data_IF_424880767779
#
_entry.id   IF_424880767779
#
_cell.length_a   1.000
_cell.length_b   1.000
_cell.length_c   1.000
_cell.angle_alpha   90.00
_cell.angle_beta   90.00
_cell.angle_gamma   90.00
#
_symmetry.space_group_name_H-M   'P 1'
#
loop_
_entity.id
_entity.type
_entity.pdbx_description
1 polymer ?
#
# COMPACT_ATOMS: atom_id res chain seq x y z
N UNK A 1 5.95 -0.13 -18.43
CA UNK A 1 5.71 -1.66 -17.29
C UNK A 1 7.24 -2.94 -17.42
N UNK A 2 7.29 -2.83 -19.27
CA UNK A 2 8.22 -3.46 -19.90
C UNK A 2 9.81 -3.84 -18.93
N UNK A 3 10.23 -2.37 -18.56
CA UNK A 3 11.31 -2.37 -17.74
C UNK A 3 11.32 -3.45 -16.43
N UNK A 4 10.12 -3.71 -16.29
CA UNK A 4 10.14 -4.37 -14.31
C UNK A 4 10.06 -6.29 -15.16
N UNK A 5 9.15 -6.08 -16.34
CA UNK A 5 8.20 -7.68 -16.34
C UNK A 5 9.17 -8.55 -17.61
N UNK A 6 10.24 -7.60 -18.26
CA UNK A 6 10.74 -7.99 -19.05
C UNK A 6 11.98 -9.34 -18.59
N UNK A 7 12.02 -9.11 -17.31
CA UNK A 7 13.08 -9.97 -16.31
C UNK A 7 12.38 -11.06 -16.03
N UNK A 8 13.06 -12.15 -16.48
CA UNK A 8 12.70 -13.33 -16.91
C UNK A 8 12.34 -14.28 -14.85
N UNK A 9 13.50 -13.79 -14.07
CA UNK A 9 13.41 -13.93 -12.89
C UNK A 9 12.16 -13.58 -12.24
N UNK A 10 11.77 -11.90 -12.33
CA UNK A 10 10.39 -11.65 -11.91
C UNK A 10 9.21 -12.32 -12.07
N UNK A 11 8.82 -12.34 -13.65
CA UNK A 11 8.04 -14.08 -14.15
C UNK A 11 8.18 -14.90 -13.82
N UNK A 12 8.80 -15.74 -13.67
CA UNK A 12 9.25 -16.79 -12.89
C UNK A 12 8.53 -16.79 -11.30
N UNK A 13 8.93 -15.99 -10.89
CA UNK A 13 9.28 -15.64 -9.36
C UNK A 13 8.19 -14.91 -8.32
N UNK A 14 7.55 -14.18 -9.37
CA UNK A 14 6.37 -13.27 -8.49
C UNK A 14 5.09 -13.53 -9.50
N UNK A 15 3.76 -13.44 -8.67
CA UNK A 15 2.45 -12.99 -9.61
C UNK A 15 2.65 -10.97 -9.44
N UNK A 16 2.04 -10.71 -10.81
CA UNK A 16 1.82 -9.42 -10.60
C UNK A 16 0.45 -9.00 -10.99
N UNK A 17 0.44 -7.94 -10.14
CA UNK A 17 -1.10 -7.61 -10.33
C UNK A 17 -1.32 -6.58 -11.61
N UNK A 18 -0.34 -6.54 -12.63
CA UNK A 18 -0.42 -5.88 -14.47
C UNK A 18 -0.09 -6.82 -15.10
N UNK A 19 -0.25 -7.17 -16.22
CA UNK A 19 -0.04 -7.96 -17.41
C UNK A 19 0.46 -6.96 -18.75
N UNK A 20 -0.02 -5.42 -18.11
CA UNK A 20 0.19 -4.80 -19.80
C UNK A 20 0.04 -3.16 -19.73
N UNK A 21 0.11 -2.48 -20.03
CA UNK A 21 -0.27 -0.99 -19.58
C UNK A 21 -1.32 -0.04 -19.62
N UNK A 22 -2.76 -1.28 -19.82
CA UNK A 22 -3.91 -1.22 -19.97
C UNK A 22 -4.56 0.63 -18.99
N UNK A 23 -3.60 0.03 -17.78
CA UNK A 23 -4.30 0.94 -16.14
C UNK A 23 -3.10 2.37 -16.24
N UNK A 24 -2.36 2.41 -17.15
CA UNK A 24 -1.45 3.97 -16.81
C UNK A 24 -2.36 5.17 -17.43
N UNK A 25 -3.39 5.24 -17.66
CA UNK A 25 -4.68 5.96 -18.16
C UNK A 25 -4.23 7.91 -18.51
N UNK A 26 -3.86 8.58 -17.51
CA UNK A 26 -3.18 10.06 -18.17
C UNK A 26 -1.69 10.22 -17.38
N UNK A 27 -1.03 8.80 -16.38
CA UNK A 27 0.27 8.99 -16.36
C UNK A 27 0.84 8.35 -16.97
N UNK A 28 2.67 8.23 -16.71
CA UNK A 28 3.61 8.15 -17.10
C UNK A 28 3.68 6.67 -16.31
N UNK A 29 2.93 6.74 -15.04
CA UNK A 29 3.55 5.42 -14.34
C UNK A 29 2.12 5.29 -13.39
N UNK A 30 2.60 4.00 -12.84
CA UNK A 30 1.52 3.01 -12.19
C UNK A 30 2.10 2.32 -10.60
N UNK A 31 1.47 2.42 -10.06
CA UNK A 31 1.55 1.61 -9.34
C UNK A 31 1.51 -0.34 -9.37
N UNK A 32 2.07 -0.94 -8.90
CA UNK A 32 2.32 -2.27 -8.97
C UNK A 32 2.35 -3.40 -8.01
N UNK A 33 1.69 -3.94 -7.69
CA UNK A 33 1.54 -4.77 -6.52
C UNK A 33 2.62 -6.40 -6.75
N UNK A 34 3.52 -7.00 -6.31
CA UNK A 34 4.12 -8.40 -7.07
C UNK A 34 3.93 -9.14 -5.55
N UNK A 35 3.66 -10.46 -6.13
CA UNK A 35 3.14 -11.28 -5.00
C UNK A 35 4.16 -12.60 -4.88
N UNK A 36 5.12 -12.87 -4.26
CA UNK A 36 6.34 -14.22 -4.43
C UNK A 36 5.30 -15.46 -5.06
N UNK A 37 6.22 -15.67 -5.81
CA UNK A 37 5.26 -17.18 -6.35
C UNK A 37 5.16 -18.23 -4.65
N UNK A 38 6.39 -18.20 -4.36
CA UNK A 38 6.82 -19.60 -3.06
C UNK A 38 5.25 -19.62 -2.21
N UNK A 39 4.76 -18.38 -1.73
CA UNK A 39 3.65 -18.61 -0.99
C UNK A 39 2.50 -18.63 -1.36
N UNK A 40 2.06 -19.22 -2.57
CA UNK A 40 1.02 -18.87 -3.37
C UNK A 40 1.04 -20.98 -3.59
N UNK A 41 -0.38 -21.14 -2.34
CA UNK A 41 -0.46 -22.53 -3.06
C UNK A 41 0.01 -23.52 -1.56
N UNK A 42 0.81 -22.84 -0.67
CA UNK A 42 1.31 -23.21 0.43
C UNK A 42 0.21 -22.57 1.49
N UNK A 43 -0.91 -22.41 1.42
CA UNK A 43 -1.79 -22.13 2.40
C UNK A 43 -1.82 -20.74 2.06
N UNK A 44 -1.63 -20.04 1.08
CA UNK A 44 -2.30 -18.98 1.25
C UNK A 44 -2.35 -19.08 -0.48
N UNK A 45 -3.70 -17.95 -0.90
CA UNK A 45 -4.06 -18.07 -1.89
C UNK A 45 -4.46 -16.77 -2.63
N UNK A 46 -4.14 -16.30 -4.08
CA UNK A 46 -4.51 -14.95 -4.85
C UNK A 46 -5.99 -14.63 -4.43
N UNK A 47 -6.63 -13.71 -3.87
CA UNK A 47 -7.56 -13.25 -4.11
C UNK A 47 -7.78 -12.30 -4.87
N UNK A 48 -8.76 -11.28 -5.18
CA UNK A 48 -9.14 -9.97 -6.23
C UNK A 48 -7.95 -9.45 -6.14
N UNK A 49 -7.98 -8.80 -7.25
CA UNK A 49 -6.97 -7.63 -7.63
C UNK A 49 -8.19 -6.60 -8.11
N UNK A 50 -7.90 -5.27 -7.90
CA UNK A 50 -8.75 -3.86 -8.39
C UNK A 50 -8.20 -2.84 -7.52
N UNK A 51 -9.06 -1.77 -8.59
CA UNK A 51 -7.82 0.03 -8.13
C UNK A 51 -9.55 0.69 -8.02
N UNK A 52 -9.13 1.51 -6.94
CA UNK A 52 -10.25 2.18 -5.89
C UNK A 52 -9.70 3.76 -6.48
N UNK A 53 -10.64 4.38 -7.28
CA UNK A 53 -10.25 5.83 -7.62
C UNK A 53 -10.34 6.99 -6.22
N UNK A 54 -9.45 7.41 -5.99
CA UNK A 54 -9.23 8.42 -4.83
C UNK A 54 -9.75 9.67 -5.56
N UNK A 55 -9.93 10.88 -4.82
CA UNK A 55 -9.91 12.35 -5.64
C UNK A 55 -8.31 12.44 -5.38
N UNK A 56 -7.92 12.81 -6.60
CA UNK A 56 -6.80 13.12 -7.04
C UNK A 56 -6.62 14.18 -8.54
N UNK A 57 -5.69 14.70 -8.31
CA UNK A 57 -5.41 15.62 -9.78
C UNK A 57 -5.15 14.66 -10.61
N UNK A 58 -3.86 13.96 -10.36
CA UNK A 58 -3.11 13.20 -11.30
C UNK A 58 -3.12 11.71 -11.50
N UNK A 59 -5.01 11.69 -11.52
CA UNK A 59 -5.60 10.02 -11.85
C UNK A 59 -5.37 9.37 -11.09
N UNK A 60 -4.46 9.34 -9.89
CA UNK A 60 -3.53 7.97 -9.46
C UNK A 60 -4.78 7.53 -8.43
N UNK A 61 -4.86 5.79 -8.30
CA UNK A 61 -5.55 5.43 -7.63
C UNK A 61 -5.27 4.41 -6.26
N UNK A 62 -5.86 3.75 -5.55
CA UNK A 62 -4.95 2.55 -4.35
C UNK A 62 -5.62 1.29 -5.15
N UNK A 63 -4.28 0.92 -5.61
CA UNK A 63 -4.54 -0.92 -6.04
C UNK A 63 -4.54 -1.68 -4.77
N UNK A 64 -5.76 -1.86 -5.24
CA UNK A 64 -5.87 -3.31 -3.78
C UNK A 64 -6.05 -4.62 -4.49
N UNK A 65 -5.76 -5.39 -3.72
CA UNK A 65 -5.22 -6.55 -3.84
C UNK A 65 -5.53 -7.86 -2.14
N UNK A 66 -6.30 -8.97 -2.61
CA UNK A 66 -6.32 -9.58 -1.61
C UNK A 66 -5.75 -10.76 -1.43
N UNK A 67 -5.09 -11.39 -0.68
CA UNK A 67 -4.42 -13.08 0.14
C UNK A 67 -5.52 -13.21 0.92
N UNK A 68 -5.71 -14.61 0.75
CA UNK A 68 -6.11 -15.64 1.61
C UNK A 68 -5.61 -16.55 2.34
N UNK A 69 -5.45 -16.84 3.57
CA UNK A 69 -4.97 -17.55 4.19
C UNK A 69 -5.91 -19.00 4.58
N UNK A 70 -5.54 -19.74 4.04
CA UNK A 70 -6.28 -21.14 5.04
C UNK A 70 -5.78 -21.40 5.70
N UNK A 71 -6.49 -21.51 6.84
CA UNK A 71 -6.44 -22.29 8.07
C UNK A 71 -6.79 -23.93 8.03
N UNK A 72 -5.59 -24.62 8.30
CA UNK A 72 -5.63 -26.09 8.51
C UNK A 72 -6.77 -26.64 9.46
N UNK A 73 -6.95 -26.06 10.13
CA UNK A 73 -7.91 -26.31 11.49
C UNK A 73 -9.38 -26.26 10.72
N UNK A 74 -10.36 -27.82 11.06
CA UNK A 74 -11.50 -27.85 10.92
C UNK A 74 -12.69 -26.90 11.30
N UNK A 75 -13.20 -26.61 10.60
CA UNK A 75 -14.23 -25.43 11.06
C UNK A 75 -13.93 -24.49 11.27
N UNK A 76 -12.82 -23.42 10.65
CA UNK A 76 -11.96 -21.99 10.47
C UNK A 76 -12.36 -21.62 9.27
N UNK A 77 -12.88 -20.43 9.59
CA UNK A 77 -13.04 -19.38 8.15
C UNK A 77 -11.83 -19.40 7.95
N UNK A 78 -11.17 -18.99 5.77
CA UNK A 78 -9.90 -18.87 5.56
C UNK A 78 -10.00 -17.46 5.95
N UNK A 79 -8.84 -16.26 6.25
CA UNK A 79 -8.53 -15.34 6.70
C UNK A 79 -7.94 -14.24 5.28
N UNK A 80 -9.01 -13.17 5.40
CA UNK A 80 -8.65 -12.37 4.10
C UNK A 80 -7.54 -11.24 4.42
N UNK A 81 -6.30 -11.31 3.96
CA UNK A 81 -5.77 -9.97 4.16
C UNK A 81 -5.94 -9.33 2.77
N UNK A 82 -5.96 -7.57 3.19
CA UNK A 82 -5.90 -6.99 2.31
C UNK A 82 -4.55 -6.32 2.36
N UNK A 83 -4.10 -5.73 0.96
CA UNK A 83 -2.88 -5.49 0.63
C UNK A 83 -3.27 -4.34 -0.16
N UNK A 84 -3.19 -3.17 0.13
CA UNK A 84 -3.81 -1.88 -0.47
C UNK A 84 -1.92 -0.64 -0.81
N UNK A 85 -1.85 -0.93 -2.13
CA UNK A 85 -0.88 0.04 -2.64
C UNK A 85 -1.17 1.14 -3.08
N UNK A 86 -0.54 2.42 -2.16
CA UNK A 86 -0.72 4.02 -2.65
C UNK A 86 0.24 4.61 -3.02
N UNK A 87 0.14 5.63 -4.15
CA UNK A 87 0.63 7.19 -3.88
C UNK A 87 0.16 8.31 -3.83
N UNK A 88 0.13 8.37 -2.63
CA UNK A 88 -0.87 9.34 -2.44
C UNK A 88 -0.33 10.72 -2.92
N UNK A 89 -1.15 11.56 -2.79
CA UNK A 89 -1.20 13.41 -3.46
C UNK A 89 0.10 13.96 -2.87
N UNK A 90 1.36 14.40 -4.16
CA UNK A 90 2.51 14.36 -3.74
C UNK A 90 3.10 15.87 -3.77
N UNK A 91 1.92 16.99 -3.82
CA UNK A 91 2.12 17.83 -3.83
C UNK A 91 1.74 19.31 -3.14
N UNK A 92 1.75 20.46 -2.19
CA UNK A 92 1.38 20.92 -1.82
C UNK A 92 0.18 21.81 -2.46
N UNK A 93 -0.25 21.39 -3.58
CA UNK A 93 -1.32 22.57 -3.82
C UNK A 93 -2.71 22.81 -3.13
N UNK A 94 -2.73 23.75 -2.58
CA UNK A 94 -3.63 24.39 -1.49
C UNK A 94 -4.69 23.51 -0.78
N UNK A 95 -4.66 22.34 -1.07
CA UNK A 95 -5.86 22.06 -0.14
C UNK A 95 -4.92 20.33 0.04
N UNK A 96 -5.00 20.24 1.28
CA UNK A 96 -4.87 18.57 1.42
C UNK A 96 -5.35 17.55 1.54
N UNK A 97 -5.17 16.86 0.46
CA UNK A 97 -6.07 15.92 -0.23
C UNK A 97 -6.13 14.70 0.88
N UNK A 98 -4.55 14.18 1.18
CA UNK A 98 -4.15 13.24 1.70
C UNK A 98 -5.02 12.26 3.04
N UNK A 99 -5.61 13.33 4.06
CA UNK A 99 -6.52 12.75 4.89
C UNK A 99 -7.55 12.22 3.95
N UNK A 100 -8.35 12.79 3.12
CA UNK A 100 -9.67 11.79 2.63
C UNK A 100 -8.85 10.76 1.70
N UNK A 101 -7.91 11.23 1.03
CA UNK A 101 -7.45 9.48 0.13
C UNK A 101 -6.92 8.50 1.08
N UNK A 102 -6.57 8.81 2.43
CA UNK A 102 -6.52 7.91 3.13
C UNK A 102 -8.02 7.15 3.97
N UNK A 103 -8.22 8.32 4.08
CA UNK A 103 -10.02 7.52 4.51
C UNK A 103 -10.36 6.84 3.65
N UNK A 104 -10.72 7.17 2.45
CA UNK A 104 -11.33 6.15 1.70
C UNK A 104 -10.61 4.91 1.38
N UNK A 105 -9.36 4.76 1.19
CA UNK A 105 -8.21 3.96 1.36
C UNK A 105 -8.88 3.11 3.03
N UNK A 106 -9.09 3.49 3.63
CA UNK A 106 -8.75 2.94 5.07
C UNK A 106 -10.43 1.97 5.53
N UNK A 107 -11.20 2.67 4.61
CA UNK A 107 -12.77 1.90 4.42
C UNK A 107 -12.84 0.79 3.57
N UNK A 108 -11.41 0.94 2.77
CA UNK A 108 -11.59 -0.51 2.04
C UNK A 108 -10.99 -1.66 2.34
N UNK A 109 -9.58 -0.79 3.17
CA UNK A 109 -9.39 -2.18 4.33
C UNK A 109 -9.63 -2.62 5.08
N UNK A 110 -10.76 -2.24 5.72
CA UNK A 110 -11.70 -2.39 7.16
C UNK A 110 -12.71 -3.57 6.48
N UNK A 111 -12.97 -3.32 5.08
CA UNK A 111 -13.77 -4.60 4.56
C UNK A 111 -13.16 -6.06 4.87
N UNK A 112 -12.01 -6.22 5.31
CA UNK A 112 -11.05 -7.58 4.99
C UNK A 112 -10.99 -7.72 6.30
N UNK A 113 -10.72 -8.80 6.83
CA UNK A 113 -10.43 -9.14 7.95
C UNK A 113 -9.05 -8.68 8.82
N UNK A 114 -8.06 -8.16 8.02
CA UNK A 114 -7.08 -7.42 8.46
C UNK A 114 -6.26 -7.15 6.97
N UNK A 115 -5.07 -6.18 7.42
CA UNK A 115 -4.24 -6.15 6.36
C UNK A 115 -3.45 -4.82 6.41
N UNK A 116 -2.89 -4.14 5.52
CA UNK A 116 -2.12 -2.95 5.69
C UNK A 116 -2.08 -2.37 4.10
N UNK A 117 -2.13 -0.54 4.52
CA UNK A 117 -1.90 0.07 3.49
C UNK A 117 -0.52 0.41 3.10
N UNK A 118 0.10 0.33 1.92
CA UNK A 118 1.80 0.88 2.13
C UNK A 118 2.20 1.64 0.81
N UNK A 119 3.13 2.40 1.09
CA UNK A 119 3.36 3.32 -0.48
C UNK A 119 3.95 4.71 -0.13
N UNK A 120 3.53 5.29 -0.89
CA UNK A 120 4.06 6.73 -0.83
C UNK A 120 3.16 7.27 -0.49
N UNK A 121 2.67 7.78 0.90
CA UNK A 121 2.04 9.01 1.82
C UNK A 121 2.38 10.31 1.29
N UNK A 122 3.60 10.42 0.81
CA UNK A 122 4.17 12.31 0.36
C UNK A 122 3.66 12.76 1.61
N UNK A 123 4.32 12.75 3.02
CA UNK A 123 3.55 13.57 3.88
C UNK A 123 4.16 15.10 4.01
N UNK A 124 3.55 15.97 3.58
CA UNK A 124 4.23 17.40 3.84
C UNK A 124 3.92 19.02 3.92
N UNK A 125 2.44 18.34 4.98
CA UNK A 125 1.96 19.48 6.07
C UNK A 125 1.97 18.79 7.36
N UNK A 126 2.36 19.51 8.12
CA UNK A 126 1.85 18.97 9.64
C UNK A 126 0.97 18.27 10.11
N UNK A 127 -0.04 18.39 9.62
CA UNK A 127 -1.36 18.10 9.68
C UNK A 127 -1.17 16.03 9.10
N UNK A 128 -0.44 15.84 8.45
CA UNK A 128 -0.04 14.66 8.07
C UNK A 128 0.86 13.89 8.62
N UNK A 129 1.20 14.46 9.85
CA UNK A 129 1.97 13.30 11.04
C UNK A 129 0.49 12.16 11.38
N UNK A 130 -0.30 12.71 12.01
CA UNK A 130 -1.89 11.76 12.50
C UNK A 130 -2.10 11.03 11.18
N UNK A 131 -1.84 11.60 10.23
CA UNK A 131 -3.03 10.71 8.94
C UNK A 131 -3.06 9.53 9.42
N UNK A 132 -2.31 8.83 10.34
CA UNK A 132 -2.28 6.88 9.73
C UNK A 132 -3.43 7.19 11.11
N UNK A 133 -3.30 7.53 12.25
CA UNK A 133 -3.51 7.45 13.41
C UNK A 133 -5.60 7.75 13.59
N UNK A 134 -5.19 9.24 13.37
CA UNK A 134 -6.54 9.91 12.67
C UNK A 134 -7.82 8.83 11.86
N UNK A 135 -7.21 8.19 10.91
CA UNK A 135 -7.46 7.07 10.15
C UNK A 135 -8.05 5.35 11.11
N UNK A 136 -7.77 5.63 12.25
CA UNK A 136 -7.65 4.47 13.25
C UNK A 136 -6.98 3.39 13.00
N UNK A 137 -5.52 3.56 12.33
CA UNK A 137 -4.91 2.38 11.92
C UNK A 137 -3.19 2.89 12.60
N UNK A 138 -2.59 1.61 12.52
CA UNK A 138 -1.65 1.36 13.14
C UNK A 138 -0.29 1.93 12.46
N UNK A 139 0.84 3.23 12.55
CA UNK A 139 1.82 2.53 11.52
C UNK A 139 2.85 1.99 12.04
N UNK A 140 3.04 0.86 11.16
CA UNK A 140 3.71 -0.58 11.55
C UNK A 140 5.38 0.11 11.84
N UNK A 141 5.83 0.60 10.94
CA UNK A 141 7.00 1.35 11.16
C UNK A 141 7.48 2.04 13.03
N UNK A 142 6.18 3.01 13.75
CA UNK A 142 6.47 3.51 14.38
C UNK A 142 6.39 2.50 15.71
N UNK A 143 5.22 1.40 15.23
CA UNK A 143 5.20 -0.23 16.30
C UNK A 143 6.42 -0.71 16.24
N UNK A 144 7.16 -1.52 15.34
CA UNK A 144 8.19 -1.92 15.72
C UNK A 144 9.76 -1.50 15.62
N UNK A 145 9.80 -0.12 15.29
CA UNK A 145 10.61 0.69 15.84
C UNK A 145 10.69 2.47 16.63
N UNK A 146 10.24 2.42 17.74
CA UNK A 146 9.53 3.63 18.15
C UNK A 146 10.84 4.43 18.29
N UNK A 147 10.60 5.56 18.08
CA UNK A 147 11.81 6.28 18.15
C UNK A 147 12.37 6.90 16.88
N UNK A 148 12.54 5.92 16.09
CA UNK A 148 13.40 5.85 15.02
C UNK A 148 12.35 6.54 13.52
N UNK A 149 13.31 7.67 13.06
CA UNK A 149 13.09 8.63 12.36
C UNK A 149 12.73 7.89 11.01
N UNK A 150 13.11 6.42 10.39
CA UNK A 150 12.66 6.04 9.25
C UNK A 150 12.68 6.52 7.79
N UNK A 151 13.89 7.62 7.90
CA UNK A 151 13.66 8.24 6.33
C UNK A 151 13.62 7.68 4.92
N UNK A 152 12.80 7.88 4.30
CA UNK A 152 13.06 7.06 2.69
C UNK A 152 12.98 7.97 2.14
N UNK A 153 13.64 9.10 2.01
CA UNK A 153 13.46 10.44 1.27
C UNK A 153 14.22 11.57 1.86
N UNK A 154 15.00 12.02 0.94
CA UNK A 154 15.54 12.91 0.89
C UNK A 154 17.22 13.07 1.47
N UNK A 155 17.33 11.77 2.18
CA UNK A 155 18.83 11.42 2.72
C UNK A 155 19.88 11.66 2.08
N UNK A 156 19.94 11.98 0.55
CA UNK A 156 21.08 12.37 -0.03
C UNK A 156 21.36 13.35 -0.45
N UNK A 157 20.41 14.73 -0.09
CA UNK A 157 20.62 16.11 0.05
C UNK A 157 20.43 17.01 -0.90
N UNK A 158 20.01 16.73 -2.01
CA UNK A 158 19.88 17.50 -3.64
C UNK A 158 17.95 17.23 -3.40
N UNK A 159 17.17 18.05 -2.69
CA UNK A 159 15.78 17.21 -3.11
C UNK A 159 15.16 19.02 -2.15
N UNK A 160 13.84 19.31 -3.25
CA UNK A 160 12.98 20.27 -2.54
C UNK A 160 12.16 20.19 -1.49
N UNK A 161 12.08 19.68 -0.27
CA UNK A 161 11.67 19.43 0.54
C UNK A 161 12.82 18.74 1.61
N UNK A 162 12.49 18.86 2.93
CA UNK A 162 13.70 18.35 4.05
C UNK A 162 13.26 16.63 3.78
N UNK A 163 14.76 16.23 4.38
CA UNK A 163 14.42 14.49 4.48
C UNK A 163 13.31 14.12 5.25
N UNK A 164 12.19 13.15 4.89
CA UNK A 164 11.44 12.37 5.79
C UNK A 164 11.05 11.51 5.26
N UNK A 165 9.95 10.82 5.88
CA UNK A 165 9.67 9.04 5.63
C UNK A 165 8.03 9.78 4.99
N UNK A 166 8.60 8.93 3.30
CA UNK A 166 7.17 9.00 2.64
C UNK A 166 6.41 8.05 2.44
N UNK A 167 7.84 7.08 2.41
CA UNK A 167 6.85 5.70 2.31
C UNK A 167 7.02 4.95 3.63
N UNK A 168 5.52 4.41 3.95
CA UNK A 168 4.67 4.25 5.20
C UNK A 168 4.10 3.12 4.91
N UNK A 169 3.83 2.61 5.96
CA UNK A 169 2.75 1.17 6.18
C UNK A 169 2.20 1.49 7.50
N UNK A 170 0.26 1.58 6.96
CA UNK A 170 -0.60 1.80 8.02
C UNK A 170 -1.11 0.36 8.22
N UNK A 171 -1.44 -0.09 9.56
CA UNK A 171 -1.56 -1.61 9.74
C UNK A 171 -3.43 -1.77 10.47
N UNK A 172 -3.79 -2.57 9.74
CA UNK A 172 -5.45 -2.82 10.57
C UNK A 172 -5.47 -4.68 10.34
N UNK A 173 -5.57 -4.36 12.17
CA UNK A 173 -6.05 -6.47 12.56
C UNK A 173 -4.93 -6.85 12.37
N UNK A 174 -3.47 -6.61 12.28
CA UNK A 174 -2.15 -7.14 12.04
C UNK A 174 -1.99 -7.58 13.52
N UNK A 175 -1.43 -8.26 14.31
CA UNK A 175 -1.22 -8.74 15.61
C UNK A 175 -2.13 -8.31 16.80
N UNK A 176 -3.65 -8.23 16.39
CA UNK A 176 -4.33 -8.24 17.46
C UNK A 176 -5.04 -10.00 18.11
N UNK A 177 -4.16 -10.94 17.45
CA UNK A 177 -4.58 -11.99 17.94
C UNK A 177 -3.71 -12.55 19.54
N UNK A 178 -3.97 -11.70 20.42
CA UNK A 178 -3.59 -12.01 21.84
C UNK A 178 -4.84 -13.14 22.77
#
# INVERSE_FOLDING_TARGET
LSALLDYEWIRRDWYSSEIDEKHFGIQEFISLTLVANDCVGKGVELGRVWRVKVPMRLGRDALCCDLIINTYTEGSNPIRIRLINVHLNPLPISHNLRPRQLAITSSYLRAADCGLIAGDFSPVFPEDNSLIADNGLEDAWLHFYPGKRGWTWGVKGNKSFPPGRFDMFAQWGLGRRG
#
